data_IF_595608360786
#
_entry.id   IF_595608360786
#
_cell.length_a   1.000
_cell.length_b   1.000
_cell.length_c   1.000
_cell.angle_alpha   90.00
_cell.angle_beta   90.00
_cell.angle_gamma   90.00
#
_symmetry.space_group_name_H-M   'P 1'
#
loop_
_entity.id
_entity.type
_entity.pdbx_description
1 polymer ?
#
# COMPACT_ATOMS: atom_id res chain seq x y z
N UNK A 1 -0.04 -11.56 -17.77
CA UNK A 1 -0.08 -10.43 -16.22
C UNK A 1 -1.51 -9.59 -16.11
N UNK A 2 -2.10 -9.85 -14.68
CA UNK A 2 -3.32 -9.26 -14.68
C UNK A 2 -2.33 -7.97 -13.61
N UNK A 3 -3.12 -6.60 -13.99
CA UNK A 3 -2.30 -5.61 -13.24
C UNK A 3 -3.50 -5.68 -11.79
N UNK A 4 -2.76 -5.86 -10.12
CA UNK A 4 -3.58 -6.06 -9.65
C UNK A 4 -4.88 -4.74 -8.82
N UNK A 5 -3.92 -3.77 -9.30
CA UNK A 5 -4.56 -2.62 -9.03
C UNK A 5 -5.78 -1.96 -9.45
N UNK A 6 -6.38 -2.71 -10.47
CA UNK A 6 -7.72 -2.58 -11.75
C UNK A 6 -8.66 -2.85 -10.82
N UNK A 7 -8.75 -4.02 -10.17
CA UNK A 7 -10.19 -4.24 -9.32
C UNK A 7 -10.18 -3.62 -7.99
N UNK A 8 -11.54 -3.04 -7.95
CA UNK A 8 -11.74 -2.58 -6.63
C UNK A 8 -12.88 -2.94 -6.14
N UNK A 9 -13.24 -3.60 -4.46
CA UNK A 9 -13.88 -4.25 -4.03
C UNK A 9 -14.15 -3.63 -2.82
N UNK A 10 -15.02 -3.65 -1.64
CA UNK A 10 -15.51 -3.12 -0.68
C UNK A 10 -14.08 -3.20 0.28
N UNK A 11 -13.82 -2.43 1.15
CA UNK A 11 -12.81 -1.56 2.16
C UNK A 11 -12.54 -3.07 3.39
N UNK A 12 -13.97 -3.23 3.70
CA UNK A 12 -14.22 -4.68 4.45
C UNK A 12 -13.33 -5.97 4.27
N UNK A 13 -13.97 -6.35 2.96
CA UNK A 13 -13.30 -7.58 2.45
C UNK A 13 -11.74 -7.31 2.15
N UNK A 14 -11.68 -5.99 1.78
CA UNK A 14 -9.72 -5.82 1.29
C UNK A 14 -8.67 -5.70 2.13
N UNK A 15 -9.82 -5.82 3.75
CA UNK A 15 -8.90 -5.27 5.38
C UNK A 15 -8.70 -7.07 6.03
N UNK A 16 -9.33 -7.96 5.32
CA UNK A 16 -9.19 -9.48 5.80
C UNK A 16 -7.70 -10.22 4.76
N UNK A 17 -7.85 -9.44 3.56
CA UNK A 17 -6.75 -9.83 2.72
C UNK A 17 -5.44 -10.65 3.42
N UNK A 18 -4.56 -11.32 3.36
CA UNK A 18 -3.24 -11.97 3.32
C UNK A 18 -1.83 -11.05 3.59
N UNK A 19 -1.70 -9.82 2.97
CA UNK A 19 -1.57 -8.76 3.45
C UNK A 19 -2.31 -7.68 3.03
N UNK A 20 -1.97 -6.26 3.46
CA UNK A 20 -2.16 -4.91 2.93
C UNK A 20 -1.46 -4.06 3.29
N UNK A 21 -1.39 -3.39 1.82
CA UNK A 21 -0.67 -1.84 1.44
C UNK A 21 -1.38 -0.80 1.83
N UNK A 22 -1.18 -0.09 2.09
CA UNK A 22 -1.65 1.48 2.33
C UNK A 22 -1.04 2.17 1.62
N UNK A 23 -1.79 2.98 0.96
CA UNK A 23 -1.29 4.25 0.32
C UNK A 23 -1.97 5.48 0.86
N UNK A 24 -0.56 6.79 1.24
CA UNK A 24 -0.82 8.14 1.70
C UNK A 24 -1.30 9.01 0.56
N UNK A 25 -2.15 9.77 0.82
CA UNK A 25 -2.18 10.55 -0.09
C UNK A 25 -1.25 12.14 0.39
N UNK A 26 -1.50 13.24 -0.56
CA UNK A 26 -0.87 14.54 0.01
C UNK A 26 -0.49 15.01 1.72
N UNK A 27 -1.93 14.79 1.83
CA UNK A 27 -2.49 15.11 3.16
C UNK A 27 -1.86 13.99 4.62
N UNK A 28 -0.91 12.94 4.23
CA UNK A 28 -0.63 12.05 4.56
C UNK A 28 -1.97 10.95 5.00
N UNK A 29 -2.71 10.73 4.66
CA UNK A 29 -4.09 10.30 4.84
C UNK A 29 -4.14 9.04 3.69
N UNK A 30 -4.70 7.82 4.21
CA UNK A 30 -4.54 6.70 3.41
C UNK A 30 -5.78 6.80 2.96
N UNK A 31 -5.84 6.65 1.50
CA UNK A 31 -6.50 7.26 0.97
C UNK A 31 -7.22 5.87 -0.42
N UNK A 32 -6.10 4.62 -0.15
CA UNK A 32 -6.19 3.87 -0.50
C UNK A 32 -5.69 2.50 0.07
N UNK A 33 -6.31 1.45 0.03
CA UNK A 33 -5.33 0.45 0.67
C UNK A 33 -5.53 -1.18 -0.59
N UNK A 34 -4.87 -1.81 -0.47
CA UNK A 34 -4.44 -3.30 -1.50
C UNK A 34 -4.31 -4.12 -0.67
N UNK A 35 -4.96 -5.25 -1.30
CA UNK A 35 -5.49 -6.42 -0.39
C UNK A 35 -4.36 -7.66 -1.44
N UNK A 36 -3.39 -8.29 -1.08
CA UNK A 36 -2.44 -9.18 -1.57
C UNK A 36 -2.86 -10.47 -1.11
N UNK A 37 -3.44 -11.27 -1.77
CA UNK A 37 -3.75 -12.75 -1.54
C UNK A 37 -2.71 -13.67 -1.07
N UNK A 38 -1.63 -13.24 -1.56
CA UNK A 38 0.14 -13.89 -2.19
C UNK A 38 1.02 -13.11 -1.79
N UNK A 39 2.01 -13.49 -1.41
CA UNK A 39 3.52 -13.00 -1.53
C UNK A 39 4.02 -12.40 -3.16
N UNK A 40 3.54 -12.98 -4.03
CA UNK A 40 4.08 -12.67 -5.42
C UNK A 40 2.81 -11.40 -5.74
N UNK A 41 1.67 -11.44 -5.28
CA UNK A 41 0.71 -10.09 -5.55
C UNK A 41 1.28 -9.28 -4.84
N UNK A 42 1.93 -9.16 -3.24
CA UNK A 42 2.33 -8.42 -2.59
C UNK A 42 3.66 -7.64 -3.53
N UNK A 43 4.46 -8.64 -3.56
CA UNK A 43 5.37 -8.02 -4.27
C UNK A 43 5.15 -7.26 -5.40
N UNK A 44 4.37 -8.19 -6.31
CA UNK A 44 3.89 -7.02 -7.41
C UNK A 44 3.50 -5.60 -7.13
N UNK A 45 2.83 -5.58 -6.72
CA UNK A 45 1.88 -4.60 -5.72
C UNK A 45 2.79 -3.53 -5.58
N UNK A 46 3.84 -3.90 -4.64
CA UNK A 46 4.70 -3.00 -4.09
C UNK A 46 5.85 -2.29 -5.25
N UNK A 47 6.08 -3.11 -6.43
CA UNK A 47 7.06 -2.91 -7.57
C UNK A 47 6.45 -1.79 -8.58
N UNK A 48 5.20 -2.42 -8.54
CA UNK A 48 4.21 -0.93 -9.36
C UNK A 48 4.10 0.19 -8.72
N UNK A 49 4.09 0.24 -7.35
CA UNK A 49 3.81 1.50 -6.47
C UNK A 49 5.36 2.07 -6.55
N UNK A 50 6.48 1.48 -6.59
CA UNK A 50 7.58 2.37 -6.89
C UNK A 50 8.24 2.66 -7.92
N UNK A 51 7.59 1.98 -9.28
CA UNK A 51 7.72 2.20 -10.39
C UNK A 51 6.92 3.57 -10.61
N UNK A 52 5.65 4.23 -9.98
CA UNK A 52 4.95 4.90 -9.85
C UNK A 52 5.34 6.01 -8.93
N UNK A 53 6.74 6.03 -8.52
CA UNK A 53 7.87 6.94 -7.88
C UNK A 53 7.26 7.13 -6.16
N UNK A 54 6.45 6.15 -5.84
CA UNK A 54 5.72 6.06 -4.42
C UNK A 54 7.08 5.43 -3.42
N UNK A 55 6.93 5.53 -1.95
CA UNK A 55 8.23 5.33 -1.35
C UNK A 55 7.45 4.37 0.08
N UNK A 56 8.22 3.31 0.08
CA UNK A 56 7.65 2.75 1.59
C UNK A 56 8.07 3.88 2.51
N UNK A 57 6.84 4.30 3.21
CA UNK A 57 7.37 5.28 4.55
C UNK A 57 6.86 4.34 5.75
N UNK A 58 6.05 3.22 5.86
CA UNK A 58 5.63 2.65 6.99
C UNK A 58 6.41 2.61 8.03
N UNK A 59 5.92 3.44 9.04
CA UNK A 59 6.30 3.95 10.42
C UNK A 59 5.98 3.14 11.38
N UNK A 60 6.67 2.90 12.58
CA UNK A 60 6.94 2.65 13.70
C UNK A 60 5.49 2.12 14.33
N UNK A 61 4.44 3.39 14.60
CA UNK A 61 2.99 3.52 14.71
C UNK A 61 2.27 2.69 13.57
N UNK A 62 2.73 2.46 12.74
CA UNK A 62 1.52 1.57 11.37
C UNK A 62 1.52 0.61 11.69
N UNK A 63 2.01 -0.01 12.61
CA UNK A 63 2.51 -1.53 13.06
C UNK A 63 1.77 -2.05 14.05
N UNK A 64 0.61 -1.28 14.32
CA UNK A 64 -0.68 -1.43 15.46
C UNK A 64 -1.23 -3.09 15.37
N UNK A 65 -0.82 -3.75 15.94
CA UNK A 65 -1.78 -5.35 15.76
C UNK A 65 -2.82 -5.97 14.60
N UNK A 66 -3.21 -4.77 13.75
CA UNK A 66 -4.00 -5.43 12.24
C UNK A 66 -3.56 -4.45 11.55
N UNK A 67 -2.25 -3.84 11.50
CA UNK A 67 -1.52 -3.01 10.76
C UNK A 67 -1.30 -3.19 9.49
N UNK A 68 -1.15 -2.40 8.49
CA UNK A 68 -0.16 -2.73 6.95
C UNK A 68 0.96 -3.20 7.31
N UNK A 69 1.04 -4.01 6.36
CA UNK A 69 2.34 -5.04 5.93
C UNK A 69 3.88 -3.44 5.23
N UNK A 70 2.81 -2.67 4.70
CA UNK A 70 3.86 -1.35 3.92
C UNK A 70 3.02 -0.32 3.76
N UNK A 71 3.56 0.82 3.96
CA UNK A 71 2.65 2.00 3.48
C UNK A 71 3.56 3.21 2.86
N UNK A 72 2.78 3.43 1.14
CA UNK A 72 3.54 4.11 -0.04
C UNK A 72 3.13 5.27 0.38
N UNK A 73 4.19 6.43 0.03
CA UNK A 73 3.79 7.54 -0.26
C UNK A 73 4.63 8.51 -1.19
N UNK A 74 3.80 9.80 -1.46
CA UNK A 74 4.77 10.34 -1.98
C UNK A 74 6.28 11.03 -1.48
N UNK A 75 7.46 10.74 -2.16
CA UNK A 75 8.75 10.77 -1.26
C UNK A 75 8.58 12.73 -1.68
N UNK A 76 8.25 13.05 0.16
CA UNK A 76 8.40 14.98 0.41
C UNK A 76 9.54 15.13 0.42
N UNK A 77 10.90 14.26 0.22
CA UNK A 77 12.33 14.70 0.69
C UNK A 77 12.80 14.90 -0.65
N UNK A 78 12.12 14.98 -2.08
CA UNK A 78 12.34 15.57 -2.90
C UNK A 78 12.87 17.44 -3.36
N UNK A 79 12.82 17.92 -2.46
CA UNK A 79 12.66 19.32 -2.25
C UNK A 79 13.53 20.01 -1.18
N UNK A 80 14.68 19.16 -0.52
CA UNK A 80 15.71 19.83 0.09
C UNK A 80 16.48 20.78 0.11
#
# INVERSE_FOLDING_TARGET
>A
MTNLLVSVVDLNIVRQEYKLIGVRNANQEIYRVIGATTDNQYLNATEELDDMGLVDDLQENDREKNGYDAIFSLDLDLDA
#
